data_IF_623362786830
#
_entry.id   IF_623362786830
#
_cell.length_a   1.000
_cell.length_b   1.000
_cell.length_c   1.000
_cell.angle_alpha   90.00
_cell.angle_beta   90.00
_cell.angle_gamma   90.00
#
_symmetry.space_group_name_H-M   'P 1'
#
loop_
_entity.id
_entity.type
_entity.pdbx_description
1 polymer ?
#
# COMPACT_ATOMS: atom_id res chain seq x y z
N UNK A 1 -20.82 13.18 -23.01
CA UNK A 1 -21.67 12.78 -22.27
C UNK A 1 -21.87 11.33 -22.26
N UNK A 2 -21.87 10.24 -21.74
CA UNK A 2 -21.26 9.00 -21.56
C UNK A 2 -22.54 8.26 -22.21
N UNK A 3 -22.95 7.82 -22.58
CA UNK A 3 -24.23 7.27 -23.58
C UNK A 3 -24.42 5.90 -22.11
N UNK A 4 -24.59 6.11 -21.21
CA UNK A 4 -25.14 4.63 -20.45
C UNK A 4 -25.97 4.51 -20.90
N UNK A 5 -26.26 2.57 -20.78
CA UNK A 5 -26.78 1.85 -21.82
C UNK A 5 -27.97 1.48 -21.01
N UNK A 6 -28.63 1.82 -20.05
CA UNK A 6 -29.47 2.16 -19.38
C UNK A 6 -30.06 3.35 -19.23
N UNK A 7 -31.27 4.04 -18.81
CA UNK A 7 -31.63 4.88 -18.19
C UNK A 7 -31.41 4.78 -16.80
N UNK A 8 -31.16 6.28 -15.61
CA UNK A 8 -31.38 5.97 -14.35
C UNK A 8 -32.11 5.26 -13.64
N UNK A 9 -33.37 5.66 -14.31
CA UNK A 9 -34.44 5.18 -13.21
C UNK A 9 -34.93 3.96 -13.66
N UNK A 10 -34.78 3.58 -14.38
CA UNK A 10 -34.65 1.66 -14.95
C UNK A 10 -33.71 0.63 -14.18
N UNK A 11 -32.52 1.14 -13.69
CA UNK A 11 -31.25 0.65 -13.20
C UNK A 11 -31.73 0.95 -11.64
N UNK A 12 -32.34 2.38 -11.01
CA UNK A 12 -32.36 2.48 -9.78
C UNK A 12 -33.81 1.48 -9.07
N UNK A 13 -34.94 1.44 -10.12
CA UNK A 13 -35.76 0.15 -9.86
C UNK A 13 -35.19 -1.44 -9.59
N UNK A 14 -34.95 -1.59 -10.81
CA UNK A 14 -34.00 -3.04 -10.85
C UNK A 14 -32.87 -3.28 -9.40
N UNK A 15 -32.83 -2.02 -9.24
CA UNK A 15 -31.35 -2.28 -7.76
C UNK A 15 -32.21 -2.57 -6.79
N UNK A 16 -33.27 -1.74 -6.70
CA UNK A 16 -34.66 -1.84 -5.63
C UNK A 16 -35.12 -3.27 -5.06
N UNK A 17 -36.03 -3.49 -6.80
CA UNK A 17 -36.60 -5.21 -6.97
C UNK A 17 -35.10 -5.93 -6.34
N UNK A 18 -34.36 -6.16 -7.05
CA UNK A 18 -33.38 -6.90 -6.98
C UNK A 18 -33.31 -7.04 -5.18
N UNK A 19 -32.85 -6.27 -4.57
CA UNK A 19 -32.41 -6.12 -3.22
C UNK A 19 -33.58 -6.36 -2.15
N UNK A 20 -35.13 -5.88 -3.12
CA UNK A 20 -36.66 -6.36 -1.83
C UNK A 20 -36.65 -8.07 -1.91
N UNK A 21 -36.08 -8.65 -3.43
CA UNK A 21 -35.93 -10.28 -3.62
C UNK A 21 -35.26 -10.96 -2.80
N UNK A 22 -33.89 -10.48 -2.73
CA UNK A 22 -32.88 -10.79 -2.26
C UNK A 22 -32.81 -11.35 -0.72
N UNK A 23 -33.17 -9.39 -0.18
CA UNK A 23 -32.57 -9.55 1.16
C UNK A 23 -31.00 -8.68 0.99
N UNK A 24 -30.86 -8.58 2.70
CA UNK A 24 -29.59 -8.23 2.68
C UNK A 24 -28.10 -9.33 2.02
N UNK A 25 -27.37 -8.64 1.48
CA UNK A 25 -26.26 -9.56 0.50
C UNK A 25 -25.07 -9.77 1.41
N UNK A 26 -25.40 -10.52 2.57
CA UNK A 26 -23.85 -10.34 3.45
C UNK A 26 -22.71 -10.42 2.45
N UNK A 27 -22.55 -10.54 1.31
CA UNK A 27 -21.04 -10.90 0.41
C UNK A 27 -20.62 -9.19 0.13
N UNK A 28 -22.23 -8.32 -0.03
CA UNK A 28 -22.27 -7.44 -0.73
C UNK A 28 -21.85 -6.03 0.66
N UNK A 29 -21.67 -6.37 1.67
CA UNK A 29 -20.97 -5.43 2.52
C UNK A 29 -19.66 -5.38 2.51
N UNK A 30 -19.43 -4.35 3.11
CA UNK A 30 -18.08 -3.33 3.08
C UNK A 30 -17.07 -4.47 4.11
N UNK A 31 -16.27 -5.77 3.31
CA UNK A 31 -15.46 -5.99 4.50
C UNK A 31 -14.61 -5.12 5.17
N UNK A 32 -14.52 -4.08 4.66
CA UNK A 32 -13.46 -2.69 5.49
C UNK A 32 -13.73 -2.98 7.03
N UNK A 33 -15.30 -2.94 7.41
CA UNK A 33 -15.68 -2.42 8.53
C UNK A 33 -15.46 -3.64 10.19
N UNK A 34 -15.29 -4.80 9.48
CA UNK A 34 -14.97 -5.91 10.29
C UNK A 34 -13.41 -6.32 10.58
N UNK A 35 -12.22 -5.68 9.83
CA UNK A 35 -11.22 -5.56 9.43
C UNK A 35 -10.60 -5.25 10.89
N UNK A 36 -9.51 -5.59 11.32
CA UNK A 36 -8.77 -5.17 12.60
C UNK A 36 -8.15 -4.25 11.87
N UNK A 37 -7.20 -2.97 13.18
CA UNK A 37 -7.03 -1.89 12.97
C UNK A 37 -5.77 -1.81 12.12
N UNK A 38 -5.01 -3.42 12.56
CA UNK A 38 -3.55 -4.03 12.30
C UNK A 38 -3.37 -4.32 11.08
N UNK A 39 -4.98 -5.09 10.29
CA UNK A 39 -5.12 -5.56 8.93
C UNK A 39 -5.11 -5.03 8.07
N UNK A 40 -6.33 -3.19 8.39
CA UNK A 40 -6.55 -2.43 7.76
C UNK A 40 -5.75 -1.28 7.09
N UNK A 41 -4.71 -1.13 8.30
CA UNK A 41 -3.21 0.18 7.29
C UNK A 41 -2.51 -1.46 7.23
N UNK A 42 -2.67 -2.68 7.26
CA UNK A 42 -1.52 -3.08 6.50
C UNK A 42 0.14 -3.15 7.15
N UNK A 43 0.25 -3.72 8.82
CA UNK A 43 0.60 -2.77 9.39
C UNK A 43 2.23 -3.70 9.16
N UNK A 44 1.95 -4.92 9.17
CA UNK A 44 2.96 -6.14 8.74
C UNK A 44 3.58 -6.02 7.16
N UNK A 45 2.87 -5.17 6.17
CA UNK A 45 3.39 -4.31 5.01
C UNK A 45 4.33 -3.60 5.39
N UNK A 46 4.46 -2.39 6.44
CA UNK A 46 4.84 -1.40 6.66
C UNK A 46 6.42 -1.42 7.54
N UNK A 47 5.84 -2.80 8.18
CA UNK A 47 7.52 -3.46 9.32
C UNK A 47 8.31 -4.00 8.32
N UNK A 48 7.72 -4.45 7.45
CA UNK A 48 8.55 -5.17 6.29
C UNK A 48 9.34 -4.42 5.71
N UNK A 49 8.89 -3.18 5.03
CA UNK A 49 9.64 -1.87 4.21
C UNK A 49 10.66 -1.19 5.04
N UNK A 50 10.37 -0.77 6.05
CA UNK A 50 10.66 -0.10 6.78
C UNK A 50 12.20 -0.68 7.22
N UNK A 51 11.98 -2.31 7.87
CA UNK A 51 13.31 -3.12 7.76
C UNK A 51 13.98 -2.88 7.20
N UNK A 52 13.53 -3.38 5.52
CA UNK A 52 14.65 -2.97 4.15
C UNK A 52 15.02 -1.76 4.13
N UNK A 53 14.38 -0.69 4.51
CA UNK A 53 14.97 0.79 4.14
C UNK A 53 16.00 0.95 5.10
N UNK A 54 15.77 0.23 6.48
CA UNK A 54 16.68 0.62 7.59
C UNK A 54 18.08 0.05 6.88
N UNK A 55 17.96 -1.52 6.73
CA UNK A 55 18.93 -2.22 6.06
C UNK A 55 19.68 -1.09 5.13
N UNK A 56 19.18 -0.89 3.93
CA UNK A 56 19.50 -0.49 2.98
C UNK A 56 20.46 1.18 3.56
N UNK A 57 19.80 1.49 4.29
CA UNK A 57 20.67 2.73 4.95
C UNK A 57 21.58 2.69 5.65
N UNK A 58 21.52 1.50 6.55
CA UNK A 58 23.04 1.14 7.17
C UNK A 58 24.14 0.20 6.20
N UNK A 59 24.13 -0.31 4.67
CA UNK A 59 24.83 -0.94 4.06
C UNK A 59 25.66 0.74 3.54
N UNK A 60 24.36 1.39 2.76
CA UNK A 60 24.66 3.02 2.31
C UNK A 60 25.80 3.61 3.18
N UNK A 61 25.23 3.68 4.47
CA UNK A 61 26.10 4.43 5.37
C UNK A 61 28.17 3.86 5.72
N UNK A 62 27.84 2.31 5.82
CA UNK A 62 28.92 1.83 5.92
C UNK A 62 29.89 2.01 4.09
N UNK A 63 29.29 1.67 3.28
CA UNK A 63 29.75 1.63 1.86
C UNK A 63 30.47 3.31 2.00
N UNK A 64 29.75 4.61 2.55
CA UNK A 64 30.22 5.80 2.00
C UNK A 64 31.53 5.91 3.43
N UNK A 65 31.24 5.13 4.63
CA UNK A 65 32.47 5.11 5.26
C UNK A 65 33.63 4.06 5.02
N UNK A 66 33.06 3.50 4.22
CA UNK A 66 34.62 2.67 3.34
C UNK A 66 35.15 3.70 2.40
N UNK A 67 34.27 4.53 1.55
CA UNK A 67 34.83 5.40 0.71
C UNK A 67 35.90 6.65 0.91
N UNK A 68 34.98 7.07 2.16
CA UNK A 68 36.15 7.63 2.68
C UNK A 68 37.10 7.69 3.63
N UNK A 69 37.09 6.37 3.69
CA UNK A 69 38.49 5.72 4.39
C UNK A 69 39.43 6.03 3.44
N UNK A 70 39.02 5.10 2.19
CA UNK A 70 40.19 4.56 1.05
C UNK A 70 40.81 5.86 1.14
N UNK A 71 40.07 6.95 0.73
CA UNK A 71 40.16 8.27 -0.08
C UNK A 71 41.07 8.94 1.04
N UNK A 72 41.05 8.75 2.16
CA UNK A 72 41.70 9.64 2.86
C UNK A 72 42.99 8.40 2.67
N UNK A 73 43.21 7.01 3.08
CA UNK A 73 44.71 6.92 3.03
C UNK A 73 45.16 6.61 1.17
N UNK A 74 44.53 7.40 0.33
CA UNK A 74 45.12 8.03 -1.04
C UNK A 74 45.88 9.03 -0.94
N UNK A 75 44.87 9.73 0.09
CA UNK A 75 45.67 11.03 0.32
C UNK A 75 47.12 11.70 1.40
N UNK A 76 46.93 10.27 2.45
CA UNK A 76 48.22 10.24 3.21
C UNK A 76 49.24 9.73 2.29
N UNK A 77 49.03 8.59 1.35
CA UNK A 77 49.99 8.06 0.53
C UNK A 77 51.16 8.95 -0.04
N UNK A 78 50.16 10.32 -0.77
CA UNK A 78 50.44 11.11 -2.07
C UNK A 78 51.19 12.38 -1.48
N UNK A 79 51.17 12.62 -0.45
CA UNK A 79 52.16 13.15 0.49
C UNK A 79 53.54 12.45 0.86
#
# INVERSE_FOLDING_TARGET
MVNKPFPIKERLLSTVEFSIKHGKIYNLDVYGENLNLLQYYSIDVIAFLSLIALLMLIIFVQLCRLLLKLLLLRKLKQE
#
